data_IF_726336193366
#
_entry.id   IF_726336193366
#
_cell.length_a   1.000
_cell.length_b   1.000
_cell.length_c   1.000
_cell.angle_alpha   90.00
_cell.angle_beta   90.00
_cell.angle_gamma   90.00
#
_symmetry.space_group_name_H-M   'P 1'
#
loop_
_entity.id
_entity.type
_entity.pdbx_description
1 polymer ?
#
# COMPACT_ATOMS: atom_id res chain seq x y z
N UNK A 1 1.17 49.71 6.32
CA UNK A 1 2.54 49.44 5.49
C UNK A 1 2.29 47.81 5.01
N UNK A 2 2.79 48.04 3.65
CA UNK A 2 2.66 47.29 2.38
C UNK A 2 2.05 46.00 2.57
N UNK A 3 0.83 45.67 1.30
CA UNK A 3 0.73 44.25 1.06
C UNK A 3 1.93 43.50 0.00
N UNK A 4 1.87 42.65 0.50
CA UNK A 4 2.61 41.93 -0.18
C UNK A 4 2.01 40.68 -1.37
N UNK A 5 2.01 41.47 -2.74
CA UNK A 5 1.39 40.40 -3.68
C UNK A 5 1.77 39.32 -4.18
N UNK A 6 1.42 38.44 -4.49
CA UNK A 6 1.32 37.44 -5.61
C UNK A 6 2.69 36.97 -6.24
N UNK A 7 3.14 35.71 -6.39
CA UNK A 7 3.83 35.04 -7.34
C UNK A 7 2.67 33.50 -8.02
N UNK A 8 2.48 33.34 -9.04
CA UNK A 8 2.09 31.83 -9.66
C UNK A 8 2.55 31.83 -10.94
N UNK A 9 3.05 30.96 -11.31
CA UNK A 9 4.27 30.60 -12.66
C UNK A 9 3.02 30.13 -13.04
N UNK A 10 2.86 30.77 -14.29
CA UNK A 10 2.45 30.23 -16.03
C UNK A 10 3.76 29.99 -16.53
N UNK A 11 2.77 28.73 -18.03
CA UNK A 11 3.61 28.55 -19.02
C UNK A 11 2.70 28.84 -19.94
N UNK A 12 3.41 29.37 -21.29
CA UNK A 12 3.13 30.23 -22.80
C UNK A 12 2.36 29.37 -23.29
N UNK A 13 1.80 29.80 -24.22
CA UNK A 13 0.92 28.71 -25.28
C UNK A 13 1.71 28.61 -26.29
N UNK A 14 1.66 27.81 -27.45
CA UNK A 14 1.55 27.55 -28.78
C UNK A 14 -0.14 27.21 -29.51
N UNK A 15 -0.18 27.87 -30.26
CA UNK A 15 -1.86 28.01 -31.45
C UNK A 15 -1.53 26.35 -32.05
N UNK A 16 -2.44 26.06 -32.17
CA UNK A 16 -2.74 24.80 -33.45
C UNK A 16 -3.97 24.70 -33.76
N UNK A 17 -4.88 25.26 -34.47
CA UNK A 17 -6.49 24.48 -34.82
C UNK A 17 -6.55 23.57 -35.48
N UNK A 18 -7.32 22.18 -35.13
CA UNK A 18 -8.08 21.62 -35.51
C UNK A 18 -9.21 21.38 -34.91
N UNK A 19 -10.51 21.94 -34.95
CA UNK A 19 -11.87 21.49 -35.19
C UNK A 19 -12.18 19.89 -35.09
N UNK A 20 -12.01 18.82 -33.95
CA UNK A 20 -12.93 17.83 -33.68
C UNK A 20 -13.71 17.68 -32.53
N UNK A 21 -15.13 17.93 -32.69
CA UNK A 21 -16.07 17.42 -31.85
C UNK A 21 -16.04 17.48 -30.89
N UNK A 22 -16.44 18.58 -30.13
CA UNK A 22 -17.18 19.14 -28.74
C UNK A 22 -17.83 17.57 -27.55
N UNK A 23 -17.27 17.13 -26.98
CA UNK A 23 -16.97 16.65 -25.74
C UNK A 23 -16.60 16.75 -24.69
N UNK A 24 -16.99 18.21 -24.07
CA UNK A 24 -16.43 19.05 -23.24
C UNK A 24 -15.99 18.25 -22.13
N UNK A 25 -14.54 18.33 -22.46
CA UNK A 25 -13.38 17.75 -21.45
C UNK A 25 -13.57 18.73 -20.20
N UNK A 26 -14.96 18.71 -19.72
CA UNK A 26 -14.13 20.02 -18.44
C UNK A 26 -15.15 19.21 -17.37
N UNK A 27 -15.37 18.25 -16.22
CA UNK A 27 -15.93 17.99 -14.96
C UNK A 27 -15.67 19.33 -14.48
N UNK A 28 -17.30 19.22 -14.28
CA UNK A 28 -17.26 20.45 -13.35
C UNK A 28 -16.51 20.65 -11.85
N UNK A 29 -15.82 22.35 -11.91
CA UNK A 29 -15.69 21.65 -10.31
C UNK A 29 -16.57 21.03 -9.11
N UNK A 30 -17.41 20.95 -9.11
CA UNK A 30 -18.36 20.29 -8.49
C UNK A 30 -18.24 18.49 -8.88
N UNK A 31 -18.13 18.02 -10.17
CA UNK A 31 -17.92 16.77 -10.26
C UNK A 31 -16.80 16.10 -10.32
N UNK A 32 -15.65 17.67 -10.48
CA UNK A 32 -14.02 17.13 -9.80
C UNK A 32 -13.93 16.49 -8.62
N UNK A 33 -14.59 17.51 -7.71
CA UNK A 33 -14.73 17.88 -5.99
C UNK A 33 -15.36 15.82 -5.66
N UNK A 34 -16.52 15.36 -6.08
CA UNK A 34 -17.25 14.91 -6.00
C UNK A 34 -16.40 13.44 -6.36
N UNK A 35 -15.74 13.24 -7.47
CA UNK A 35 -15.01 12.13 -7.72
C UNK A 35 -13.31 12.24 -6.90
N UNK A 36 -13.18 12.99 -6.32
CA UNK A 36 -11.62 13.17 -5.64
C UNK A 36 -12.34 12.71 -3.91
N UNK A 37 -13.57 13.13 -3.71
CA UNK A 37 -14.09 12.32 -2.34
C UNK A 37 -14.57 11.32 -2.30
N UNK A 38 -14.84 10.21 -3.85
CA UNK A 38 -15.12 9.02 -3.91
C UNK A 38 -13.95 8.07 -4.12
N UNK A 39 -12.75 8.70 -5.13
CA UNK A 39 -11.56 7.55 -5.39
C UNK A 39 -10.74 8.07 -3.94
N UNK A 40 -10.68 8.62 -2.89
CA UNK A 40 -10.38 9.49 -1.42
C UNK A 40 -10.93 8.05 -0.21
N UNK A 41 -12.22 7.69 -0.62
CA UNK A 41 -13.05 6.75 0.47
C UNK A 41 -12.69 5.78 -0.07
N UNK A 42 -12.59 5.72 -1.39
CA UNK A 42 -12.11 3.99 -1.88
C UNK A 42 -10.62 3.59 -1.38
N UNK A 43 -9.96 4.75 -1.81
CA UNK A 43 -8.57 4.54 -1.37
C UNK A 43 -8.51 4.23 0.32
N UNK A 44 -9.13 5.03 1.56
CA UNK A 44 -9.31 4.69 2.61
C UNK A 44 -10.01 3.23 2.99
N UNK A 45 -11.27 2.91 2.47
CA UNK A 45 -11.43 1.28 2.64
C UNK A 45 -10.97 0.23 2.25
N UNK A 46 -10.11 0.39 1.03
CA UNK A 46 -9.02 -0.68 0.37
C UNK A 46 -7.79 -0.67 1.64
N UNK A 47 -7.36 0.78 2.28
CA UNK A 47 -6.32 0.55 3.23
C UNK A 47 -6.85 -0.32 4.53
N UNK A 48 -8.60 0.23 5.16
CA UNK A 48 -8.40 -0.36 5.93
C UNK A 48 -9.41 -2.07 6.15
N UNK A 49 -9.56 -2.75 5.02
CA UNK A 49 -9.59 -3.82 4.70
C UNK A 49 -8.56 -4.61 4.24
N UNK A 50 -7.19 -4.06 3.81
CA UNK A 50 -5.78 -4.44 4.05
C UNK A 50 -5.23 -4.67 5.80
N UNK A 51 -5.54 -3.31 6.52
CA UNK A 51 -5.54 -3.94 7.50
C UNK A 51 -5.99 -4.50 8.72
N UNK A 52 -7.56 -5.17 8.08
CA UNK A 52 -8.49 -6.11 8.87
C UNK A 52 -7.58 -7.41 8.82
N UNK A 53 -7.24 -7.98 7.33
CA UNK A 53 -6.46 -8.72 6.79
C UNK A 53 -5.53 -9.03 7.80
N UNK A 54 -4.58 -8.50 7.87
CA UNK A 54 -3.41 -8.57 9.10
C UNK A 54 -3.60 -8.54 10.28
N UNK A 55 -4.95 -8.00 10.58
CA UNK A 55 -5.43 -8.61 12.06
C UNK A 55 -5.64 -9.98 12.23
N UNK A 56 -6.37 -10.31 11.25
CA UNK A 56 -7.12 -12.38 11.16
C UNK A 56 -5.40 -12.72 11.18
N UNK A 57 -4.11 -12.05 10.25
CA UNK A 57 -3.09 -13.20 10.10
C UNK A 57 -2.08 -13.16 11.47
N UNK A 58 -2.37 -12.27 12.36
CA UNK A 58 -1.10 -11.97 13.43
C UNK A 58 -1.98 -12.52 14.81
N UNK A 59 -1.48 -13.75 15.10
CA UNK A 59 -2.23 -14.28 15.99
C UNK A 59 -1.91 -13.92 18.06
N UNK A 60 -1.14 -12.27 17.80
CA UNK A 60 -0.77 -11.91 19.15
C UNK A 60 -1.93 -10.10 18.62
N UNK A 61 -2.28 -10.21 17.80
CA UNK A 61 -3.35 -9.19 17.66
C UNK A 61 -4.82 -9.65 17.64
N UNK A 62 -5.83 -9.00 18.64
CA UNK A 62 -7.09 -9.03 18.93
C UNK A 62 -8.13 -8.19 17.88
N UNK A 63 -9.37 -8.84 17.91
CA UNK A 63 -10.23 -7.89 16.75
C UNK A 63 -10.75 -6.17 17.84
N UNK A 64 -10.18 -6.67 19.52
CA UNK A 64 -10.04 -5.16 20.08
C UNK A 64 -9.26 -4.13 20.03
N UNK A 65 -7.77 -4.69 18.69
CA UNK A 65 -6.79 -3.65 18.74
C UNK A 65 -6.86 -3.62 17.51
N UNK A 66 -7.89 -3.62 16.27
CA UNK A 66 -8.10 -3.57 14.59
C UNK A 66 -8.01 -1.85 15.39
N UNK A 67 -8.31 -1.17 15.59
CA UNK A 67 -8.15 0.51 15.52
C UNK A 67 -6.61 1.08 15.75
N UNK A 68 -6.00 0.81 16.23
CA UNK A 68 -4.46 1.26 16.27
C UNK A 68 -3.47 0.37 15.28
N UNK A 69 -3.59 1.13 14.12
CA UNK A 69 -2.38 1.22 12.82
C UNK A 69 -1.14 1.21 13.34
N UNK A 70 -0.98 1.85 14.33
CA UNK A 70 0.70 1.44 15.15
C UNK A 70 0.99 0.23 15.72
N UNK A 71 0.23 -0.31 16.69
CA UNK A 71 0.20 -1.46 17.11
C UNK A 71 -0.19 -2.11 16.31
N UNK A 72 -0.93 -2.71 15.36
CA UNK A 72 -1.03 -3.77 14.06
C UNK A 72 0.20 -3.77 13.32
N UNK A 73 1.09 -2.72 12.81
CA UNK A 73 1.89 -2.23 11.84
C UNK A 73 3.52 -3.31 12.76
N UNK A 74 3.57 -2.79 14.06
CA UNK A 74 4.77 -3.05 14.89
C UNK A 74 3.99 -4.60 15.49
N UNK A 75 2.85 -4.71 16.04
CA UNK A 75 3.09 -7.03 16.46
C UNK A 75 3.20 -7.33 14.89
N UNK A 76 2.64 -7.11 14.18
CA UNK A 76 2.99 -7.38 12.39
C UNK A 76 4.43 -7.67 12.00
N UNK A 77 4.94 -6.83 12.38
CA UNK A 77 6.74 -6.69 12.23
C UNK A 77 7.14 -7.69 13.37
N UNK A 78 6.97 -7.86 14.46
CA UNK A 78 7.57 -8.45 15.34
C UNK A 78 7.30 -10.15 15.21
N UNK A 79 5.92 -10.54 14.50
CA UNK A 79 5.22 -11.48 14.29
C UNK A 79 6.27 -12.05 12.89
N UNK A 80 6.37 -11.18 11.94
CA UNK A 80 7.49 -12.40 10.37
C UNK A 80 9.00 -11.59 11.22
N UNK A 81 9.21 -12.01 12.06
CA UNK A 81 10.62 -11.69 13.07
C UNK A 81 10.39 -13.33 13.56
N UNK A 82 9.33 -13.40 14.24
CA UNK A 82 9.07 -14.83 15.16
C UNK A 82 9.44 -15.83 14.15
N UNK A 83 8.16 -15.50 13.47
CA UNK A 83 8.20 -16.97 11.78
C UNK A 83 9.38 -17.36 11.11
N UNK A 84 10.14 -16.36 10.98
CA UNK A 84 11.54 -16.32 10.80
C UNK A 84 12.29 -17.20 11.25
N UNK A 85 12.62 -16.70 12.79
CA UNK A 85 13.21 -17.74 13.31
C UNK A 85 12.78 -18.93 13.53
N UNK A 86 11.45 -19.37 13.49
CA UNK A 86 10.79 -20.51 13.82
C UNK A 86 11.16 -21.54 12.86
N UNK A 87 10.98 -20.74 11.40
CA UNK A 87 11.32 -21.93 9.49
C UNK A 87 12.96 -22.12 9.90
N UNK A 88 13.24 -21.23 10.52
CA UNK A 88 15.07 -21.70 10.39
C UNK A 88 14.86 -23.06 11.56
N UNK A 89 14.79 -22.75 12.84
CA UNK A 89 14.36 -23.70 13.44
C UNK A 89 14.06 -25.15 13.15
N UNK A 90 12.69 -24.91 12.68
CA UNK A 90 11.88 -26.08 12.18
C UNK A 90 12.90 -26.74 10.63
N UNK A 91 13.66 -25.69 9.99
CA UNK A 91 15.05 -26.59 8.91
C UNK A 91 15.89 -27.46 9.45
N UNK A 92 16.39 -26.46 10.54
CA UNK A 92 17.61 -27.63 11.44
C UNK A 92 17.05 -28.43 12.11
N UNK A 93 15.78 -28.93 12.65
CA UNK A 93 15.28 -29.75 12.62
C UNK A 93 15.15 -31.01 11.72
N UNK A 94 14.72 -30.66 10.72
CA UNK A 94 14.53 -31.48 9.25
C UNK A 94 15.44 -32.03 9.25
N UNK A 95 16.57 -31.16 9.18
CA UNK A 95 18.32 -31.65 8.55
C UNK A 95 18.57 -32.15 9.99
N UNK A 96 18.68 -32.27 10.90
CA UNK A 96 18.86 -33.34 11.88
C UNK A 96 17.98 -34.55 11.94
N UNK A 97 16.72 -34.92 11.97
CA UNK A 97 15.68 -35.47 11.38
C UNK A 97 16.22 -36.49 9.95
N UNK A 98 17.44 -35.75 9.29
CA UNK A 98 17.16 -36.53 7.95
C UNK A 98 15.98 -36.52 7.24
N UNK A 99 14.89 -35.60 6.82
CA UNK A 99 14.33 -35.17 6.50
C UNK A 99 14.74 -33.97 5.48
N UNK A 100 14.61 -34.95 4.02
CA UNK A 100 15.35 -33.32 2.87
C UNK A 100 13.94 -32.31 3.19
N UNK A 101 13.86 -31.08 3.04
CA UNK A 101 13.53 -29.95 2.77
C UNK A 101 13.35 -29.58 1.63
N UNK A 102 11.71 -29.30 0.80
CA UNK A 102 12.13 -29.11 -0.46
C UNK A 102 12.71 -27.61 -0.94
N UNK A 103 12.94 -27.72 -2.05
CA UNK A 103 13.86 -25.87 -2.37
C UNK A 103 12.59 -24.84 -2.30
N UNK A 104 11.46 -25.15 -2.85
CA UNK A 104 10.06 -24.14 -2.56
C UNK A 104 10.17 -23.82 -1.53
N UNK A 105 10.19 -24.54 -0.25
CA UNK A 105 9.76 -24.10 1.12
C UNK A 105 10.62 -23.16 1.99
N UNK A 106 11.98 -22.99 1.18
CA UNK A 106 13.15 -21.97 1.83
C UNK A 106 12.65 -20.92 1.32
N UNK A 107 12.68 -20.01 2.81
CA UNK A 107 12.12 -18.71 2.81
C UNK A 107 13.51 -18.50 2.09
N UNK A 108 14.13 -17.49 1.18
CA UNK A 108 15.35 -16.83 0.50
C UNK A 108 14.72 -15.44 0.78
N UNK A 109 13.84 -14.69 1.11
CA UNK A 109 13.65 -13.26 1.73
C UNK A 109 12.56 -12.77 0.51
N UNK A 110 12.14 -11.41 0.42
CA UNK A 110 11.42 -10.82 -0.59
C UNK A 110 12.54 -10.48 -1.78
N UNK A 111 11.56 -10.81 -2.76
CA UNK A 111 12.66 -10.49 -4.40
C UNK A 111 12.88 -8.89 -4.46
N UNK A 112 14.05 -8.14 -4.37
CA UNK A 112 14.66 -6.76 -4.24
C UNK A 112 14.53 -6.70 -5.83
N UNK A 113 13.00 -7.31 -7.04
CA UNK A 113 13.63 -6.65 -8.25
C UNK A 113 12.26 -5.49 -8.24
N UNK A 114 11.75 -5.40 -7.22
CA UNK A 114 10.27 -4.13 -8.04
C UNK A 114 9.16 -5.13 -8.63
N UNK A 115 8.81 -6.11 -8.58
CA UNK A 115 7.86 -6.77 -8.54
C UNK A 115 6.56 -6.41 -7.36
N UNK A 116 7.02 -6.63 -6.14
CA UNK A 116 5.76 -6.21 -4.63
C UNK A 116 5.57 -4.55 -4.94
N UNK A 117 6.09 -3.56 -6.11
CA UNK A 117 5.58 -2.59 -6.12
C UNK A 117 4.41 -2.66 -7.24
N UNK A 118 2.93 -2.50 -6.80
CA UNK A 118 1.79 -3.13 -7.82
C UNK A 118 1.60 -2.56 -9.02
N UNK A 119 1.22 -2.63 -9.77
CA UNK A 119 0.50 -2.05 -11.20
C UNK A 119 -0.75 -2.17 -10.74
#
# INVERSE_FOLDING_TARGET
>A
MSENSSESPSPSRKNGKKAKTSKSSVLSEEQKKAHHIASEQKRRENIRSEFDKIVSLTPTLTESENRSELNILTKSADYIDELREENVKLVELCRMKGINVPQELIYNGPQNDGSDIGT
#
